data_IF_578543892709
#
_entry.id   IF_578543892709
#
_cell.length_a   1.000
_cell.length_b   1.000
_cell.length_c   1.000
_cell.angle_alpha   90.00
_cell.angle_beta   90.00
_cell.angle_gamma   90.00
#
_symmetry.space_group_name_H-M   'P 1'
#
loop_
_entity.id
_entity.type
_entity.pdbx_description
1 polymer ?
#
# COMPACT_ATOMS: atom_id res chain seq x y z
N UNK A 1 3.25 16.18 24.78
CA UNK A 1 2.17 15.39 23.43
C UNK A 1 2.47 15.30 21.87
N UNK A 2 3.49 14.95 21.76
CA UNK A 2 3.86 15.00 20.53
C UNK A 2 2.99 14.57 19.61
N UNK A 3 2.45 15.06 18.54
CA UNK A 3 1.69 14.67 17.35
C UNK A 3 2.60 13.73 16.64
N UNK A 4 2.05 12.59 16.87
CA UNK A 4 2.19 11.19 15.69
C UNK A 4 2.08 12.02 14.12
N UNK A 5 3.74 12.00 13.98
CA UNK A 5 3.11 12.38 12.19
C UNK A 5 3.08 11.34 11.49
N UNK A 6 1.76 11.18 10.95
CA UNK A 6 0.90 10.59 9.99
C UNK A 6 0.89 11.02 8.40
N UNK A 7 1.48 9.90 7.81
CA UNK A 7 1.01 10.30 6.33
C UNK A 7 0.91 9.43 5.84
N UNK A 8 -0.17 9.39 4.69
CA UNK A 8 -1.08 8.48 4.15
C UNK A 8 -0.06 8.54 2.22
N UNK A 9 -0.37 7.43 2.01
CA UNK A 9 0.18 7.20 0.39
C UNK A 9 -0.80 6.48 -0.48
N UNK A 10 -1.21 6.81 -1.18
CA UNK A 10 -2.36 6.10 -1.98
C UNK A 10 -1.89 5.89 -3.08
N UNK A 11 -2.10 4.34 -3.62
CA UNK A 11 -1.33 3.80 -5.07
C UNK A 11 -2.14 2.70 -5.60
N UNK A 12 -1.82 2.57 -6.82
CA UNK A 12 -2.76 1.84 -7.56
C UNK A 12 -2.32 0.57 -7.44
N UNK A 13 -3.31 -0.90 -6.97
CA UNK A 13 -3.11 -1.94 -6.99
C UNK A 13 -3.10 -2.69 -8.48
N UNK A 14 -2.01 -2.95 -8.84
CA UNK A 14 -2.00 -3.76 -10.24
C UNK A 14 -2.68 -5.10 -10.11
N UNK A 15 -3.69 -5.15 -10.42
CA UNK A 15 -4.32 -6.49 -10.91
C UNK A 15 -3.48 -7.04 -11.84
N UNK A 16 -2.65 -8.11 -11.83
CA UNK A 16 -2.55 -8.70 -13.17
C UNK A 16 -3.60 -9.53 -14.06
N UNK A 17 -3.70 -9.22 -15.26
CA UNK A 17 -4.87 -9.45 -15.89
C UNK A 17 -4.84 -11.36 -16.27
N UNK A 18 -4.94 -11.79 -15.25
CA UNK A 18 -5.11 -13.75 -15.15
C UNK A 18 -6.50 -13.63 -14.56
N UNK A 19 -7.21 -14.42 -15.60
CA UNK A 19 -8.43 -15.14 -15.02
C UNK A 19 -8.50 -16.47 -14.09
N UNK A 20 -8.78 -16.24 -13.37
CA UNK A 20 -8.75 -17.33 -12.15
C UNK A 20 -7.89 -16.68 -11.08
N UNK A 21 -8.42 -15.35 -10.23
CA UNK A 21 -7.66 -15.23 -9.09
C UNK A 21 -7.80 -16.03 -7.71
N UNK A 22 -7.49 -16.67 -7.68
CA UNK A 22 -7.29 -17.35 -6.25
C UNK A 22 -6.79 -16.62 -5.39
N UNK A 23 -6.46 -15.72 -5.15
CA UNK A 23 -5.83 -14.84 -4.06
C UNK A 23 -5.26 -15.61 -3.09
N UNK A 24 -4.30 -16.54 -2.82
CA UNK A 24 -3.35 -16.83 -2.19
C UNK A 24 -3.06 -15.91 -0.76
N UNK A 25 -2.77 -16.18 -0.02
CA UNK A 25 -2.20 -15.55 1.30
C UNK A 25 -1.23 -15.14 0.84
N UNK A 26 -0.41 -16.08 0.73
CA UNK A 26 0.76 -15.27 -0.04
C UNK A 26 0.95 -14.44 -1.06
N UNK A 27 -0.13 -14.58 -1.87
CA UNK A 27 0.17 -13.97 -3.30
C UNK A 27 -0.45 -12.18 -3.18
N UNK A 28 -1.65 -12.03 -1.98
CA UNK A 28 -1.81 -11.06 -1.63
C UNK A 28 -0.52 -10.39 -0.48
N UNK A 29 -0.23 -10.97 0.00
CA UNK A 29 1.23 -10.55 0.60
C UNK A 29 2.16 -10.10 -0.04
N UNK A 30 2.81 -10.74 -1.21
CA UNK A 30 3.78 -10.50 -1.84
C UNK A 30 3.20 -8.85 -2.42
N UNK A 31 1.68 -8.95 -2.95
CA UNK A 31 0.77 -7.65 -3.92
C UNK A 31 1.47 -6.49 -2.66
N UNK A 32 1.14 -6.35 -1.24
CA UNK A 32 1.17 -5.99 -0.24
C UNK A 32 2.84 -4.80 -0.27
N UNK A 33 4.00 -6.43 -0.39
CA UNK A 33 5.07 -6.11 -0.27
C UNK A 33 5.39 -4.96 -1.54
N UNK A 34 4.96 -5.50 -2.46
CA UNK A 34 5.35 -4.54 -3.77
C UNK A 34 4.97 -2.92 -3.87
N UNK A 35 3.57 -2.91 -3.60
CA UNK A 35 2.87 -1.55 -3.26
C UNK A 35 3.28 -0.93 -2.04
N UNK A 36 4.08 -1.22 -1.23
CA UNK A 36 4.64 -0.63 -0.21
C UNK A 36 5.85 -0.60 -0.38
N UNK A 37 6.93 -1.06 -1.00
CA UNK A 37 8.53 -0.86 -1.77
C UNK A 37 7.86 0.20 -2.88
N UNK A 38 7.01 0.15 -3.57
CA UNK A 38 6.86 1.82 -4.73
C UNK A 38 6.63 2.55 -4.27
N UNK A 39 5.79 2.72 -2.75
CA UNK A 39 5.31 4.03 -1.97
C UNK A 39 6.81 4.64 -1.79
N UNK A 40 7.90 3.95 -1.17
CA UNK A 40 8.72 4.33 -0.42
C UNK A 40 9.63 4.77 -2.06
N UNK A 41 9.52 4.06 -3.00
CA UNK A 41 10.46 4.40 -3.75
C UNK A 41 9.73 5.95 -4.68
N UNK A 42 9.04 6.11 -4.76
CA UNK A 42 8.16 7.51 -4.89
C UNK A 42 8.23 8.62 -3.59
N UNK A 43 8.30 8.00 -2.57
CA UNK A 43 8.06 9.11 -0.98
C UNK A 43 9.47 8.93 -0.57
N UNK A 44 10.43 9.24 -0.86
CA UNK A 44 12.01 8.56 -0.17
C UNK A 44 11.82 9.43 1.08
N UNK A 45 11.03 10.75 1.45
CA UNK A 45 11.09 10.83 3.12
C UNK A 45 10.44 10.28 3.81
N UNK A 46 9.63 8.69 3.37
CA UNK A 46 8.91 7.90 4.26
C UNK A 46 9.84 6.60 4.77
N UNK A 47 11.33 6.71 4.39
CA UNK A 47 12.23 5.76 4.96
C UNK A 47 13.08 5.84 6.75
N UNK A 48 12.17 6.96 7.25
CA UNK A 48 11.98 6.87 8.73
C UNK A 48 10.85 6.53 9.60
N UNK A 49 9.52 6.69 7.74
CA UNK A 49 8.62 6.15 9.17
C UNK A 49 8.14 5.19 8.67
N UNK A 50 7.58 4.24 9.65
CA UNK A 50 6.91 2.84 9.72
C UNK A 50 5.84 2.37 9.19
N UNK A 51 5.74 1.61 8.60
CA UNK A 51 3.66 0.95 8.11
C UNK A 51 3.23 0.39 9.00
N UNK A 52 1.96 1.40 9.16
CA UNK A 52 1.26 1.21 10.49
C UNK A 52 0.13 0.11 10.37
N UNK A 53 -0.73 0.81 9.06
CA UNK A 53 -1.73 -0.20 8.20
C UNK A 53 -1.78 0.39 6.93
N UNK A 54 -2.21 -0.79 6.19
CA UNK A 54 -3.24 -0.85 4.53
C UNK A 54 -4.75 -1.53 4.71
N UNK A 55 -4.76 -0.24 3.67
CA UNK A 55 -6.00 -0.35 3.41
C UNK A 55 -6.47 -0.04 1.74
N UNK A 56 -7.56 -1.54 1.67
CA UNK A 56 -7.44 -1.88 -0.04
C UNK A 56 -9.68 -0.31 0.03
N UNK A 57 -9.09 -0.16 -0.94
CA UNK A 57 -10.29 0.95 -1.58
C UNK A 57 -10.33 0.99 -3.16
N UNK A 58 -11.98 0.89 -3.22
CA UNK A 58 -12.40 0.70 -4.99
C UNK A 58 -12.59 2.06 -5.44
N UNK A 59 -11.68 2.98 -6.44
CA UNK A 59 -11.87 4.48 -6.08
C UNK A 59 -12.17 4.22 -8.04
N UNK A 60 -13.24 5.02 -8.74
CA UNK A 60 -13.26 5.32 -9.97
C UNK A 60 -12.98 3.49 -10.88
N UNK A 61 -13.48 2.85 -9.84
CA UNK A 61 -13.34 1.59 -10.83
C UNK A 61 -12.33 0.55 -10.45
N UNK A 62 -11.03 1.44 -10.10
CA UNK A 62 -9.49 0.61 -9.54
C UNK A 62 -9.41 0.43 -8.02
N UNK A 63 -8.51 -0.92 -8.17
CA UNK A 63 -8.25 -1.06 -6.89
C UNK A 63 -7.26 0.04 -6.06
N UNK A 64 -7.32 0.37 -5.37
CA UNK A 64 -5.91 1.76 -4.62
C UNK A 64 -5.61 0.88 -3.07
N UNK A 65 -4.66 0.90 -2.81
CA UNK A 65 -4.15 0.93 -1.34
C UNK A 65 -3.85 2.18 -0.79
N UNK A 66 -4.22 2.35 0.11
CA UNK A 66 -4.09 3.67 1.60
C UNK A 66 -2.96 3.20 2.34
N UNK A 67 -1.61 3.43 2.33
CA UNK A 67 -0.61 3.12 3.41
C UNK A 67 -0.58 3.97 4.67
N UNK A 68 -1.25 3.69 5.52
CA UNK A 68 -0.80 4.86 6.66
C UNK A 68 0.49 4.29 7.24
N UNK A 69 1.19 5.48 7.07
CA UNK A 69 2.79 5.83 7.83
C UNK A 69 3.26 6.80 8.94
N UNK A 70 3.30 6.23 9.72
CA UNK A 70 3.65 7.02 11.30
C UNK A 70 5.25 7.10 11.76
N UNK A 71 5.67 8.19 12.51
CA UNK A 71 6.97 8.32 12.76
C UNK A 71 6.71 7.98 14.15
#
# INVERSE_FOLDING_TARGET
>A
MGEETKRHVVLPVWSERSSSCTLSVEGLIGRLQRVVRQARVQHPDLADYRLHDVHLRIEGGELRAVLDFRK
#
